data_IF_378226046253
#
_entry.id   IF_378226046253
#
_cell.length_a   1.000
_cell.length_b   1.000
_cell.length_c   1.000
_cell.angle_alpha   90.00
_cell.angle_beta   90.00
_cell.angle_gamma   90.00
#
_symmetry.space_group_name_H-M   'P 1'
#
loop_
_entity.id
_entity.type
_entity.pdbx_description
1 polymer ?
#
# COMPACT_ATOMS: atom_id res chain seq x y z
N UNK A 1 14.50 32.51 -14.90
CA UNK A 1 13.68 31.91 -14.32
C UNK A 1 13.67 30.56 -14.03
N UNK A 2 14.63 29.76 -13.69
CA UNK A 2 14.64 28.07 -13.78
C UNK A 2 13.26 27.88 -13.08
N UNK A 3 12.13 27.06 -13.40
CA UNK A 3 11.13 26.62 -13.16
C UNK A 3 11.46 25.17 -13.08
N UNK A 4 12.52 24.78 -11.73
CA UNK A 4 12.70 23.31 -11.84
C UNK A 4 10.96 22.41 -11.32
N UNK A 5 10.57 22.21 -12.47
CA UNK A 5 9.55 20.91 -12.24
C UNK A 5 9.40 19.81 -11.79
N UNK A 6 9.19 20.10 -10.44
CA UNK A 6 9.37 18.90 -9.66
C UNK A 6 8.63 17.24 -9.45
N UNK A 7 8.58 16.91 -10.70
CA UNK A 7 8.39 15.41 -11.11
C UNK A 7 8.02 14.73 -10.15
N UNK A 8 6.68 15.47 -9.42
CA UNK A 8 6.00 14.19 -8.53
C UNK A 8 5.51 13.34 -9.35
N UNK A 9 5.93 12.12 -9.49
CA UNK A 9 5.51 11.20 -10.66
C UNK A 9 4.30 10.72 -9.61
N UNK A 10 3.14 11.71 -9.86
CA UNK A 10 1.81 11.00 -9.88
C UNK A 10 1.51 9.16 -9.96
N UNK A 11 1.84 8.65 -8.81
CA UNK A 11 1.40 7.31 -9.37
C UNK A 11 0.00 7.11 -9.37
N UNK A 12 -0.66 7.49 -10.42
CA UNK A 12 -1.78 6.80 -10.75
C UNK A 12 -1.90 5.42 -10.03
N UNK A 13 -2.28 4.99 -9.25
CA UNK A 13 -2.01 3.54 -8.62
C UNK A 13 -3.42 3.29 -9.12
N UNK A 14 -3.45 1.91 -9.21
CA UNK A 14 -4.66 1.02 -9.73
C UNK A 14 -5.14 0.29 -8.21
N UNK A 15 -6.23 1.07 -7.30
CA UNK A 15 -6.75 -0.11 -6.72
C UNK A 15 -6.69 -0.98 -7.38
N UNK A 16 -6.91 -2.45 -6.89
CA UNK A 16 -7.62 -3.65 -7.25
C UNK A 16 -8.78 -3.30 -8.15
N UNK A 17 -9.17 -3.28 -9.30
CA UNK A 17 -10.70 -3.65 -9.29
C UNK A 17 -11.50 -4.40 -8.93
N UNK A 18 -11.00 -5.23 -8.39
CA UNK A 18 -11.95 -6.44 -7.84
C UNK A 18 -11.80 -6.81 -6.42
N UNK A 19 -12.69 -6.71 -5.22
CA UNK A 19 -12.18 -7.40 -3.99
C UNK A 19 -11.42 -8.57 -3.20
N UNK A 20 -11.46 -9.39 -4.75
CA UNK A 20 -10.68 -10.65 -4.61
C UNK A 20 -9.24 -10.35 -4.87
N UNK A 21 -8.98 -9.63 -5.56
CA UNK A 21 -7.34 -9.27 -5.55
C UNK A 21 -6.92 -8.46 -4.41
N UNK A 22 -7.75 -8.09 -3.65
CA UNK A 22 -7.36 -7.41 -2.46
C UNK A 22 -6.26 -8.36 -1.47
N UNK A 23 -6.97 -9.18 -1.82
CA UNK A 23 -5.88 -10.71 -0.54
C UNK A 23 -4.64 -10.72 -0.39
N UNK A 24 -4.26 -10.16 -1.87
CA UNK A 24 -2.50 -10.27 -2.74
C UNK A 24 -2.25 -8.74 -2.61
N UNK A 25 -2.49 -7.96 -2.24
CA UNK A 25 -1.77 -6.54 -1.80
C UNK A 25 -1.91 -5.84 -0.39
N UNK A 26 -0.74 -5.46 -0.87
CA UNK A 26 -0.80 -5.10 0.86
C UNK A 26 -1.11 -3.66 0.97
N UNK A 27 -2.31 -3.00 1.86
CA UNK A 27 -3.07 -2.12 1.56
C UNK A 27 -2.43 -0.55 2.69
N UNK A 28 -1.09 -0.91 3.03
CA UNK A 28 -0.43 0.24 3.61
C UNK A 28 0.93 0.68 2.46
N UNK A 29 1.30 -0.34 2.17
CA UNK A 29 2.14 0.17 0.73
C UNK A 29 1.60 -0.18 -0.94
N UNK A 30 0.51 -0.35 -1.00
CA UNK A 30 -0.31 -0.59 -2.37
C UNK A 30 0.21 -1.99 -3.54
N UNK A 31 1.54 -2.65 -2.80
CA UNK A 31 1.90 -3.79 -3.44
C UNK A 31 1.70 -5.15 -3.05
N UNK A 32 1.77 -5.86 -3.98
CA UNK A 32 1.74 -7.53 -4.05
C UNK A 32 2.44 -7.91 -2.89
N UNK A 33 1.75 -8.72 -2.35
CA UNK A 33 2.02 -9.35 -0.96
C UNK A 33 2.66 -11.07 -1.26
N UNK A 34 3.68 -11.11 -2.05
CA UNK A 34 4.22 -12.34 -2.21
C UNK A 34 4.04 -13.90 -0.97
N UNK A 35 3.94 -14.53 -1.76
CA UNK A 35 3.76 -15.71 -0.33
C UNK A 35 4.10 -16.10 0.35
N UNK A 36 3.47 -16.33 2.06
CA UNK A 36 4.35 -16.58 3.34
C UNK A 36 4.61 -14.48 3.79
N UNK A 37 4.80 -13.99 3.14
CA UNK A 37 4.71 -12.51 3.47
C UNK A 37 3.49 -11.78 3.55
N UNK A 38 2.79 -11.95 3.89
CA UNK A 38 1.46 -11.41 4.16
C UNK A 38 0.75 -11.63 5.60
N UNK A 39 0.35 -10.60 5.98
CA UNK A 39 -0.50 -10.77 7.88
C UNK A 39 -2.05 -10.42 7.26
N UNK A 40 -2.59 -11.11 7.70
CA UNK A 40 -4.38 -10.77 7.99
C UNK A 40 -4.59 -9.78 8.81
N UNK A 41 -5.37 -8.53 8.62
CA UNK A 41 -5.48 -7.66 9.43
C UNK A 41 -7.03 -8.00 10.16
N UNK A 42 -8.24 -8.16 9.18
CA UNK A 42 -9.62 -8.53 9.40
C UNK A 42 -10.00 -7.45 8.15
N UNK A 43 -11.29 -7.71 8.20
CA UNK A 43 -11.78 -6.67 7.21
C UNK A 43 -11.77 -6.82 5.53
N UNK A 44 -11.24 -8.67 5.37
CA UNK A 44 -10.23 -8.83 3.93
C UNK A 44 -9.15 -7.89 3.68
N UNK A 45 -8.31 -7.51 4.75
CA UNK A 45 -7.62 -6.58 4.51
C UNK A 45 -6.54 -7.15 4.76
N UNK A 46 -5.27 -7.28 3.71
CA UNK A 46 -3.66 -7.80 4.56
C UNK A 46 -2.55 -7.05 4.18
N UNK A 47 -1.69 -6.97 4.50
CA UNK A 47 -0.30 -6.29 4.75
C UNK A 47 1.11 -7.19 4.63
N UNK A 48 1.74 -6.34 3.83
CA UNK A 48 3.28 -7.48 4.46
C UNK A 48 3.47 -6.99 6.11
N UNK A 49 3.88 -8.85 6.57
CA UNK A 49 4.77 -8.47 7.49
C UNK A 49 5.55 -7.36 8.42
N UNK A 50 6.47 -6.81 7.15
CA UNK A 50 7.38 -6.20 7.19
C UNK A 50 6.73 -4.29 7.21
N UNK A 51 5.70 -3.95 6.37
CA UNK A 51 4.81 -2.58 6.42
C UNK A 51 4.21 -2.36 7.53
N UNK A 52 4.47 -1.92 8.44
CA UNK A 52 3.73 -1.01 9.43
C UNK A 52 2.84 -0.24 9.31
N UNK A 53 1.41 -0.35 9.13
CA UNK A 53 0.13 0.76 10.08
C UNK A 53 0.83 1.73 10.31
N UNK A 54 1.38 3.15 9.83
CA UNK A 54 1.99 4.23 10.24
C UNK A 54 1.65 4.29 12.39
N UNK A 55 2.63 4.27 12.43
CA UNK A 55 1.88 4.67 14.35
C UNK A 55 1.72 6.12 14.20
N UNK A 56 0.17 5.98 14.22
CA UNK A 56 -0.21 7.80 14.98
C UNK A 56 0.45 7.81 16.69
N UNK A 57 1.50 8.85 16.07
CA UNK A 57 1.95 9.09 17.67
C UNK A 57 0.77 10.53 17.89
N UNK A 58 -0.26 10.12 18.91
CA UNK A 58 -0.88 11.08 19.50
C UNK A 58 0.42 11.54 20.35
N UNK A 59 0.80 12.89 20.05
CA UNK A 59 1.37 13.62 20.79
C UNK A 59 1.04 14.97 20.69
#
# INVERSE_FOLDING_TARGET
MTESIIKQKVKYFQEPLFEEFRKDYCYVCYRRIKDNKGLYIGNSLWRHKKCKPYRIKIG
#
